data_IF_867921280560
#
_entry.id   IF_867921280560
#
_cell.length_a   1.000
_cell.length_b   1.000
_cell.length_c   1.000
_cell.angle_alpha   90.00
_cell.angle_beta   90.00
_cell.angle_gamma   90.00
#
_symmetry.space_group_name_H-M   'P 1'
#
loop_
_entity.id
_entity.type
_entity.pdbx_description
1 polymer ?
#
# COMPACT_ATOMS: atom_id res chain seq x y z
N UNK A 1 6.41 12.84 20.62
CA UNK A 1 5.60 12.46 19.77
C UNK A 1 4.28 12.00 19.90
N UNK A 2 3.77 10.95 20.72
CA UNK A 2 2.67 10.37 20.69
C UNK A 2 1.51 11.20 21.24
N UNK A 3 1.40 12.21 22.08
CA UNK A 3 0.36 13.31 22.38
C UNK A 3 -0.39 14.02 21.37
N UNK A 4 0.39 14.00 20.38
CA UNK A 4 -0.13 14.76 19.04
C UNK A 4 -0.78 14.13 18.13
N UNK A 5 -0.65 13.03 18.38
CA UNK A 5 -1.66 11.74 17.43
C UNK A 5 -3.35 11.78 18.24
N UNK A 6 -2.98 11.53 19.40
CA UNK A 6 -4.31 11.17 20.16
C UNK A 6 -4.96 13.10 20.19
N UNK A 7 -4.56 13.84 19.97
CA UNK A 7 -5.33 15.02 19.95
C UNK A 7 -6.06 15.66 18.33
N UNK A 8 -5.63 15.09 17.17
CA UNK A 8 -5.61 14.79 16.16
C UNK A 8 -7.07 13.61 15.85
N UNK A 9 -7.14 12.43 16.54
CA UNK A 9 -8.06 11.56 16.53
C UNK A 9 -9.22 12.13 17.29
N UNK A 10 -9.14 12.79 18.42
CA UNK A 10 -10.17 13.14 19.27
C UNK A 10 -10.92 14.46 18.72
N UNK A 11 -10.18 15.13 18.20
CA UNK A 11 -10.63 16.36 17.27
C UNK A 11 -11.19 15.96 16.15
N UNK A 12 -10.83 15.00 15.35
CA UNK A 12 -11.82 14.33 14.19
C UNK A 12 -13.04 13.41 14.38
N UNK A 13 -13.34 12.92 15.70
CA UNK A 13 -14.14 12.02 16.02
C UNK A 13 -15.11 13.32 16.86
N UNK A 14 -14.39 14.74 17.20
CA UNK A 14 -15.60 15.52 18.27
C UNK A 14 -16.30 16.79 16.32
N UNK A 15 -15.51 16.39 15.57
CA UNK A 15 -15.96 17.15 14.21
C UNK A 15 -16.73 16.48 13.38
N UNK A 16 -16.63 15.06 13.81
CA UNK A 16 -17.50 13.97 12.71
C UNK A 16 -19.04 14.35 13.65
N UNK A 17 -19.11 14.37 14.84
CA UNK A 17 -19.84 14.48 15.53
C UNK A 17 -21.06 15.45 16.00
N UNK A 18 -20.05 16.87 15.58
CA UNK A 18 -20.88 17.96 15.29
C UNK A 18 -21.46 17.78 13.66
N UNK A 19 -21.07 17.13 12.58
CA UNK A 19 -21.73 17.55 11.88
C UNK A 19 -22.86 16.68 11.46
N UNK A 20 -23.02 16.02 12.81
CA UNK A 20 -24.52 15.01 13.03
C UNK A 20 -25.47 16.06 13.52
N UNK A 21 -24.94 17.48 14.57
CA UNK A 21 -25.72 18.23 15.25
C UNK A 21 -26.48 19.19 14.67
N UNK A 22 -26.67 19.37 13.31
CA UNK A 22 -26.85 20.36 12.37
C UNK A 22 -26.22 21.69 12.45
N UNK A 23 -24.80 21.59 13.10
CA UNK A 23 -24.00 23.10 12.73
C UNK A 23 -24.04 23.32 11.33
N UNK A 24 -24.30 24.18 10.72
CA UNK A 24 -24.25 25.07 9.95
C UNK A 24 -23.36 24.09 8.56
N UNK A 25 -24.16 23.32 7.28
CA UNK A 25 -23.35 22.71 6.48
C UNK A 25 -21.99 23.35 5.74
N UNK A 26 -22.06 24.57 5.99
CA UNK A 26 -20.53 24.88 5.87
C UNK A 26 -19.38 24.62 6.40
N UNK A 27 -19.66 24.71 8.09
CA UNK A 27 -18.80 24.67 8.65
C UNK A 27 -18.04 22.91 8.70
N UNK A 28 -19.26 22.33 8.80
CA UNK A 28 -18.48 20.86 8.73
C UNK A 28 -18.14 20.63 7.41
N UNK A 29 -18.23 21.16 6.22
CA UNK A 29 -17.61 20.60 4.84
C UNK A 29 -16.57 20.95 5.12
N UNK A 30 -15.97 22.75 5.71
CA UNK A 30 -14.56 23.07 5.99
C UNK A 30 -13.71 22.22 6.83
N UNK A 31 -14.05 22.28 7.77
CA UNK A 31 -13.51 20.62 8.85
C UNK A 31 -13.28 19.55 8.23
N UNK A 32 -14.27 19.02 7.23
CA UNK A 32 -14.02 17.25 6.77
C UNK A 32 -13.24 17.49 5.83
N UNK A 33 -13.18 19.04 4.71
CA UNK A 33 -11.61 19.38 3.89
C UNK A 33 -10.28 19.58 4.48
N UNK A 34 -10.60 20.08 5.52
CA UNK A 34 -9.29 20.53 6.31
C UNK A 34 -8.99 19.01 7.45
N UNK A 35 -9.59 18.01 7.46
CA UNK A 35 -9.25 17.34 8.46
C UNK A 35 -8.25 16.03 7.28
N UNK A 36 -9.20 16.05 6.15
CA UNK A 36 -8.17 14.62 5.34
C UNK A 36 -6.88 15.37 4.41
N UNK A 37 -6.92 16.89 4.53
CA UNK A 37 -5.87 17.58 3.93
C UNK A 37 -4.47 17.39 5.29
N UNK A 38 -5.02 17.22 5.95
CA UNK A 38 -3.83 17.00 7.19
C UNK A 38 -3.61 16.01 7.19
N UNK A 39 -4.08 14.70 6.91
CA UNK A 39 -3.87 13.41 6.94
C UNK A 39 -3.35 13.12 5.63
N UNK A 40 -3.34 13.67 4.78
CA UNK A 40 -2.69 13.18 3.29
C UNK A 40 -1.44 13.93 3.53
N UNK A 41 -1.65 15.25 4.14
CA UNK A 41 0.13 16.33 4.45
C UNK A 41 0.65 15.61 5.36
N UNK A 42 0.24 14.84 6.45
CA UNK A 42 1.13 13.91 6.82
C UNK A 42 1.57 12.50 6.38
N UNK A 43 0.36 11.72 5.71
CA UNK A 43 1.29 11.20 4.47
C UNK A 43 2.72 11.43 4.13
N UNK A 44 2.10 12.38 3.12
CA UNK A 44 3.50 13.19 2.26
C UNK A 44 4.73 13.29 2.70
N UNK A 45 4.47 13.89 4.33
CA UNK A 45 5.12 14.35 4.80
C UNK A 45 6.43 12.97 5.49
N UNK A 46 5.38 12.23 5.97
CA UNK A 46 6.09 10.86 6.85
C UNK A 46 6.55 10.40 5.51
N UNK A 47 6.22 9.47 4.10
CA UNK A 47 6.66 9.46 3.34
C UNK A 47 8.19 9.61 2.79
N UNK A 48 7.79 11.27 2.71
CA UNK A 48 9.40 11.95 2.42
C UNK A 48 10.41 12.04 3.52
N UNK A 49 9.82 12.21 4.67
CA UNK A 49 10.64 12.00 6.06
C UNK A 49 11.28 10.62 6.53
N UNK A 50 10.47 9.10 5.94
CA UNK A 50 10.80 8.03 6.00
C UNK A 50 12.78 7.85 5.03
N UNK A 51 12.84 8.74 4.09
CA UNK A 51 14.35 8.78 4.08
C UNK A 51 14.01 7.60 3.17
N UNK A 52 13.26 7.14 2.37
CA UNK A 52 13.39 6.13 2.18
C UNK A 52 14.44 5.67 0.83
N UNK A 53 15.64 6.56 0.83
CA UNK A 53 16.57 6.69 -0.39
C UNK A 53 17.75 6.16 0.62
N UNK A 54 17.55 6.81 2.25
CA UNK A 54 18.85 6.47 2.82
C UNK A 54 18.42 5.73 4.26
N UNK A 55 18.37 4.65 4.21
CA UNK A 55 18.24 3.28 4.88
C UNK A 55 19.19 2.73 5.17
N UNK A 56 20.74 2.96 5.48
CA UNK A 56 21.39 2.51 5.86
C UNK A 56 21.63 2.00 6.98
N UNK A 57 20.74 2.26 8.26
CA UNK A 57 20.41 1.89 9.74
C UNK A 57 20.13 0.73 9.85
N UNK A 58 19.27 -0.03 9.22
CA UNK A 58 18.27 -1.34 9.24
C UNK A 58 19.58 -2.23 9.17
N UNK A 59 20.77 -1.96 8.32
CA UNK A 59 21.71 -3.04 8.17
C UNK A 59 22.42 -3.00 8.79
N UNK A 60 22.88 -2.20 10.04
CA UNK A 60 23.16 -2.29 11.54
C UNK A 60 22.97 -2.87 12.63
N UNK A 61 21.79 -3.32 12.73
CA UNK A 61 21.02 -4.12 13.57
C UNK A 61 20.92 -5.58 12.87
N UNK A 62 20.89 -6.45 11.60
CA UNK A 62 21.24 -6.95 11.29
C UNK A 62 22.72 -7.55 11.09
N UNK A 63 23.48 -6.55 11.32
CA UNK A 63 24.95 -7.22 11.06
C UNK A 63 25.46 -7.33 12.25
N UNK A 64 24.68 -7.83 13.13
CA UNK A 64 25.80 -7.99 14.46
C UNK A 64 26.04 -9.54 15.02
N UNK A 65 25.23 -10.46 14.01
CA UNK A 65 25.24 -12.14 13.95
C UNK A 65 26.04 -12.47 12.61
N UNK A 66 26.56 -11.72 11.84
CA UNK A 66 27.42 -12.42 10.67
C UNK A 66 28.47 -12.63 11.12
N UNK A 67 28.89 -13.94 11.72
CA UNK A 67 30.29 -13.78 11.78
C UNK A 67 30.43 -14.75 10.49
N UNK A 68 31.87 -14.35 10.30
CA UNK A 68 32.67 -14.51 8.91
C UNK A 68 31.74 -14.74 7.49
N UNK A 69 32.29 -14.21 6.49
CA UNK A 69 31.47 -13.83 5.26
C UNK A 69 31.20 -15.95 4.48
N UNK A 70 30.54 -16.50 4.65
CA UNK A 70 30.16 -17.92 4.07
C UNK A 70 29.94 -17.75 2.84
N UNK A 71 31.09 -18.29 2.08
CA UNK A 71 31.22 -18.56 0.59
C UNK A 71 29.61 -19.13 -0.16
N UNK A 72 28.68 -18.41 -1.16
CA UNK A 72 27.47 -19.10 -1.61
C UNK A 72 26.48 -19.28 -0.46
N UNK A 73 26.17 -17.69 -0.27
CA UNK A 73 25.05 -16.99 0.44
C UNK A 73 23.68 -17.07 -0.76
N UNK A 74 23.07 -18.23 -0.72
CA UNK A 74 22.45 -18.89 -2.03
C UNK A 74 21.47 -17.81 -2.95
N UNK A 75 21.58 -17.51 -4.39
CA UNK A 75 21.01 -16.60 -4.89
C UNK A 75 19.64 -16.39 -4.82
N UNK A 76 18.81 -17.70 -4.19
CA UNK A 76 17.51 -17.55 -3.57
C UNK A 76 17.42 -16.13 -3.00
N UNK A 77 17.81 -16.27 -1.23
CA UNK A 77 18.26 -15.30 -0.81
C UNK A 77 18.65 -14.06 -1.21
N UNK A 78 19.27 -13.75 -1.83
CA UNK A 78 19.85 -12.68 -2.72
C UNK A 78 18.70 -11.88 -3.46
N UNK A 79 17.37 -12.90 -4.09
CA UNK A 79 16.04 -12.46 -4.92
C UNK A 79 15.24 -12.12 -4.05
N UNK A 80 14.94 -13.58 -2.81
CA UNK A 80 14.18 -12.71 -2.21
C UNK A 80 13.90 -11.30 -1.49
N UNK A 81 15.07 -10.90 -1.27
CA UNK A 81 15.94 -9.99 -0.85
C UNK A 81 15.47 -8.67 -1.54
N UNK A 82 15.64 -8.68 -2.60
CA UNK A 82 15.81 -7.67 -3.91
C UNK A 82 14.43 -7.43 -3.98
N UNK A 83 13.05 -8.91 -4.40
CA UNK A 83 11.88 -8.45 -4.17
C UNK A 83 10.81 -7.93 -3.13
N UNK A 84 11.37 -8.25 -1.94
CA UNK A 84 10.96 -7.87 -0.88
C UNK A 84 11.42 -5.92 -0.78
N UNK A 85 12.62 -5.82 -1.07
CA UNK A 85 13.13 -4.35 -1.24
C UNK A 85 12.19 -3.74 -2.40
N UNK A 86 11.30 -4.39 -3.32
CA UNK A 86 10.70 -3.44 -4.41
C UNK A 86 9.48 -3.30 -3.94
N UNK A 87 9.24 -4.64 -3.23
CA UNK A 87 7.43 -4.70 -2.73
C UNK A 87 7.37 -3.32 -1.78
N UNK A 88 8.14 -3.20 -0.85
CA UNK A 88 8.17 -2.05 0.27
C UNK A 88 8.11 -0.94 -0.59
N UNK A 89 9.05 -0.26 -1.82
CA UNK A 89 9.44 0.65 -2.34
C UNK A 89 7.99 1.05 -3.23
N UNK A 90 7.33 0.00 -3.39
CA UNK A 90 6.63 0.23 -4.40
C UNK A 90 5.51 0.18 -3.78
N UNK A 91 5.03 -0.33 -2.39
CA UNK A 91 3.79 0.32 -1.73
C UNK A 91 3.62 1.53 -0.79
N UNK A 92 5.32 2.33 -0.59
CA UNK A 92 5.76 3.83 -0.49
C UNK A 92 4.87 4.73 -1.57
N UNK A 93 5.71 4.52 -2.94
CA UNK A 93 4.60 4.75 -4.11
C UNK A 93 3.60 4.92 -4.21
N UNK A 94 2.92 3.91 -3.98
CA UNK A 94 1.01 4.09 -3.74
C UNK A 94 0.90 4.89 -2.97
N UNK A 95 1.00 4.53 -1.74
CA UNK A 95 0.77 5.80 -0.60
C UNK A 95 0.74 6.72 -0.75
N UNK A 96 2.19 7.60 -0.94
CA UNK A 96 1.95 8.47 -1.92
C UNK A 96 1.11 9.08 -3.33
N UNK A 97 1.55 8.30 -3.96
CA UNK A 97 -0.30 7.92 -5.43
C UNK A 97 -1.40 8.47 -4.62
N UNK A 98 -1.89 7.44 -3.57
CA UNK A 98 -2.98 7.79 -2.97
C UNK A 98 -3.26 9.04 -2.21
N UNK A 99 -2.31 9.55 -1.46
CA UNK A 99 -2.30 11.01 -0.80
C UNK A 99 -2.28 12.09 -1.70
N UNK A 100 -1.81 11.83 -3.06
CA UNK A 100 -1.58 13.26 -4.04
C UNK A 100 -3.54 12.84 -4.46
N UNK A 101 -3.99 11.83 -4.71
CA UNK A 101 -5.30 11.79 -5.40
C UNK A 101 -6.58 12.42 -4.29
N UNK A 102 -5.76 11.71 -2.99
CA UNK A 102 -6.70 12.30 -2.00
C UNK A 102 -6.91 14.21 -2.16
N UNK A 103 -5.58 14.51 -2.03
CA UNK A 103 -5.59 15.93 -1.73
C UNK A 103 -6.08 16.57 -2.95
N UNK A 104 -6.15 16.06 -4.76
CA UNK A 104 -6.94 16.02 -5.90
C UNK A 104 -7.93 16.04 -5.27
N UNK A 105 -8.90 15.02 -5.25
CA UNK A 105 -10.43 15.29 -4.88
C UNK A 105 -10.58 15.60 -4.24
N UNK A 106 -10.09 16.73 -3.15
CA UNK A 106 -10.49 17.59 -1.99
C UNK A 106 -10.48 19.18 -3.13
N UNK A 107 -9.32 19.47 -3.69
CA UNK A 107 -9.20 20.82 -4.22
C UNK A 107 -10.42 20.53 -5.58
N UNK A 108 -10.88 19.94 -6.04
CA UNK A 108 -12.03 19.79 -6.79
C UNK A 108 -13.05 19.77 -6.10
N UNK A 109 -13.43 19.61 -4.96
CA UNK A 109 -14.68 20.07 -4.16
C UNK A 109 -14.74 21.82 -4.07
N UNK A 110 -13.60 21.98 -3.96
CA UNK A 110 -13.59 23.45 -3.77
C UNK A 110 -13.81 24.48 -5.13
N UNK A 111 -13.44 23.81 -5.78
CA UNK A 111 -13.57 24.38 -7.44
C UNK A 111 -15.04 24.58 -8.21
N UNK A 112 -16.09 23.66 -7.65
CA UNK A 112 -17.34 23.07 -7.86
C UNK A 112 -17.37 22.72 -9.14
N UNK A 113 -16.08 21.94 -9.48
CA UNK A 113 -16.20 20.71 -10.50
C UNK A 113 -15.84 19.32 -9.86
N UNK A 114 -17.32 18.88 -9.79
CA UNK A 114 -17.01 17.12 -9.43
C UNK A 114 -16.64 16.20 -10.47
N UNK A 115 -15.63 16.33 -10.85
CA UNK A 115 -14.99 14.34 -11.25
C UNK A 115 -15.10 13.89 -10.00
N UNK A 116 -15.89 12.98 -9.47
CA UNK A 116 -15.97 11.45 -9.16
C UNK A 116 -14.71 10.75 -9.40
N UNK A 117 -14.01 11.26 -8.68
CA UNK A 117 -12.49 10.19 -8.63
C UNK A 117 -13.28 9.79 -7.40
N UNK A 118 -13.71 8.55 -7.37
CA UNK A 118 -14.27 7.68 -6.66
C UNK A 118 -13.40 7.51 -5.20
N UNK A 119 -14.31 8.01 -4.18
CA UNK A 119 -13.36 7.49 -2.58
C UNK A 119 -12.81 5.84 -2.70
N UNK A 120 -13.59 5.26 -3.15
CA UNK A 120 -13.03 3.81 -3.13
C UNK A 120 -11.56 3.53 -4.02
N UNK A 121 -11.37 3.88 -4.87
CA UNK A 121 -10.31 4.37 -6.00
C UNK A 121 -8.64 4.55 -4.95
N UNK A 122 -9.35 5.48 -3.93
CA UNK A 122 -7.79 5.97 -3.24
C UNK A 122 -8.17 5.01 -1.72
N UNK A 123 -9.24 4.52 -1.18
CA UNK A 123 -8.99 3.42 -0.40
C UNK A 123 -8.23 2.26 -0.98
N UNK A 124 -8.69 1.37 -2.45
CA UNK A 124 -7.85 0.67 -2.30
C UNK A 124 -6.31 0.99 -2.79
N UNK A 125 -6.09 2.09 -3.69
CA UNK A 125 -4.63 2.34 -2.93
C UNK A 125 -3.60 2.26 -2.16
N UNK A 126 -4.55 2.25 -0.64
CA UNK A 126 -4.18 2.56 0.92
C UNK A 126 -4.28 0.74 1.10
N UNK A 127 -4.94 0.57 1.23
CA UNK A 127 -4.98 -1.11 1.49
C UNK A 127 -4.12 -1.89 0.28
N UNK A 128 -5.05 -2.22 -0.75
CA UNK A 128 -4.26 -3.34 -1.52
C UNK A 128 -2.93 -2.89 -1.94
N UNK A 129 -2.78 -1.45 -2.44
CA UNK A 129 -1.58 -0.94 -2.75
C UNK A 129 -0.47 -0.78 -1.83
N UNK A 130 -0.80 -0.47 -1.13
CA UNK A 130 0.03 -0.23 0.51
C UNK A 130 0.52 -0.90 1.08
N UNK A 131 -0.65 -1.01 2.49
CA UNK A 131 -1.13 -2.00 3.28
C UNK A 131 -0.40 -3.30 2.71
N UNK A 132 -1.40 -3.90 2.17
CA UNK A 132 -0.78 -5.39 1.68
C UNK A 132 0.59 -5.94 1.02
N UNK A 133 0.75 -4.69 -0.03
CA UNK A 133 2.43 -4.89 -0.60
C UNK A 133 3.50 -4.67 0.48
N UNK A 134 3.61 -3.68 1.33
CA UNK A 134 4.17 -3.28 2.84
C UNK A 134 4.17 -4.69 3.24
N UNK A 135 3.06 -5.66 3.64
CA UNK A 135 3.42 -6.51 4.59
C UNK A 135 3.85 -7.75 4.09
N UNK A 136 3.80 -8.19 2.51
CA UNK A 136 3.90 -9.18 2.13
C UNK A 136 5.56 -8.58 1.70
N UNK A 137 5.84 -7.86 1.33
CA UNK A 137 7.08 -7.07 1.43
C UNK A 137 8.15 -7.34 2.58
N UNK A 138 7.78 -6.77 4.01
CA UNK A 138 8.72 -7.19 4.95
C UNK A 138 8.34 -8.52 5.67
N UNK A 139 7.40 -9.45 5.33
CA UNK A 139 6.69 -10.24 6.02
C UNK A 139 7.84 -11.56 5.24
N UNK A 140 8.16 -11.54 3.93
CA UNK A 140 8.96 -12.25 3.19
C UNK A 140 10.84 -11.79 3.68
N UNK A 141 10.72 -11.08 4.73
CA UNK A 141 11.73 -10.58 5.47
C UNK A 141 12.08 -11.34 6.50
N UNK A 142 10.97 -10.91 7.85
CA UNK A 142 11.14 -11.30 9.05
C UNK A 142 10.36 -11.93 9.27
N UNK A 143 9.32 -12.52 8.32
CA UNK A 143 8.66 -14.23 8.59
C UNK A 143 10.02 -15.52 8.98
N UNK A 144 10.64 -15.41 7.91
CA UNK A 144 11.62 -16.41 8.12
C UNK A 144 12.36 -16.48 9.77
N UNK A 145 12.82 -15.51 9.52
CA UNK A 145 13.49 -14.86 11.28
C UNK A 145 12.85 -15.71 12.21
N UNK A 146 11.65 -15.40 12.38
CA UNK A 146 10.60 -15.71 13.50
C UNK A 146 10.27 -17.58 13.54
N UNK A 147 10.39 -17.75 12.17
CA UNK A 147 10.74 -18.95 12.21
C UNK A 147 11.79 -20.16 12.84
N UNK A 148 12.77 -19.36 12.86
CA UNK A 148 14.12 -20.18 12.97
C UNK A 148 14.86 -20.35 11.53
N UNK A 149 14.11 -19.87 10.10
CA UNK A 149 14.86 -19.89 9.18
C UNK A 149 16.03 -19.37 8.72
N UNK A 150 17.21 -19.26 8.20
CA UNK A 150 18.03 -18.29 7.39
C UNK A 150 17.13 -17.60 6.16
N UNK A 151 16.19 -18.20 5.92
CA UNK A 151 15.63 -16.93 4.91
C UNK A 151 14.45 -17.62 4.07
N UNK A 152 13.36 -17.54 3.05
CA UNK A 152 12.28 -18.05 2.91
C UNK A 152 12.61 -18.61 1.59
N UNK A 153 12.13 -19.99 1.52
CA UNK A 153 12.02 -20.60 0.68
C UNK A 153 12.47 -20.64 -0.75
N UNK A 154 11.54 -19.94 -1.34
CA UNK A 154 12.09 -19.32 -3.13
C UNK A 154 11.51 -17.55 -2.73
N UNK A 155 12.92 -17.37 -3.50
CA UNK A 155 12.53 -15.79 -3.69
C UNK A 155 12.26 -15.41 -5.31
N UNK A 156 12.00 -16.56 -6.09
CA UNK A 156 11.33 -16.78 -7.68
C UNK A 156 9.67 -16.52 -6.97
N UNK A 157 9.21 -17.50 -6.28
CA UNK A 157 7.69 -17.02 -5.44
C UNK A 157 7.28 -15.44 -4.89
N UNK A 158 8.37 -14.51 -4.46
CA UNK A 158 7.65 -13.50 -3.83
C UNK A 158 8.31 -12.15 -5.13
N UNK A 159 9.05 -12.89 -6.00
CA UNK A 159 8.66 -12.27 -7.20
C UNK A 159 7.56 -12.51 -8.01
N UNK A 160 6.99 -13.93 -7.99
CA UNK A 160 5.43 -13.79 -8.64
C UNK A 160 4.35 -12.99 -7.75
N UNK A 161 4.97 -13.41 -6.23
CA UNK A 161 3.69 -12.73 -5.56
C UNK A 161 3.75 -10.80 -5.67
N UNK A 162 4.66 -10.27 -5.87
CA UNK A 162 5.02 -9.42 -5.70
C UNK A 162 4.12 -8.59 -7.67
N UNK A 163 4.36 -9.42 -8.22
CA UNK A 163 4.17 -9.28 -9.76
C UNK A 163 2.27 -9.08 -9.54
N UNK A 164 1.77 -9.97 -9.19
CA UNK A 164 0.27 -10.22 -8.82
C UNK A 164 -0.02 -9.59 -8.45
N UNK A 165 0.09 -9.13 -6.79
CA UNK A 165 -0.32 -7.76 -6.03
C UNK A 165 -0.21 -6.73 -7.34
N UNK A 166 0.91 -6.12 -7.81
CA UNK A 166 1.10 -4.94 -8.60
C UNK A 166 -0.21 -5.06 -10.00
N UNK A 167 -0.59 -6.14 -10.48
CA UNK A 167 -1.31 -6.31 -11.39
C UNK A 167 -2.95 -6.29 -10.63
N UNK A 168 -2.52 -6.69 -9.77
CA UNK A 168 -4.35 -6.78 -8.73
C UNK A 168 -4.69 -5.22 -8.27
N UNK A 169 -4.00 -4.30 -8.01
CA UNK A 169 -3.54 -2.86 -7.49
C UNK A 169 -3.98 -2.49 -8.50
N UNK A 170 -3.16 -2.28 -10.05
CA UNK A 170 -3.96 -1.63 -11.19
C UNK A 170 -5.10 -2.21 -11.81
N UNK A 171 -5.53 -3.28 -11.63
CA UNK A 171 -7.01 -3.87 -12.23
C UNK A 171 -8.05 -3.47 -11.59
N UNK A 172 -7.50 -2.96 -10.24
CA UNK A 172 -8.84 -2.29 -9.33
C UNK A 172 -8.59 -1.00 -9.69
N UNK A 173 -7.67 -0.55 -9.54
CA UNK A 173 -7.87 1.38 -9.20
C UNK A 173 -8.23 1.74 -10.47
N UNK A 174 -7.34 1.66 -11.53
CA UNK A 174 -7.43 2.27 -12.93
C UNK A 174 -9.00 2.04 -13.87
N UNK A 175 -9.45 1.06 -13.19
CA UNK A 175 -10.97 1.38 -13.57
C UNK A 175 -12.12 2.16 -13.12
N UNK A 176 -11.43 2.61 -11.97
CA UNK A 176 -12.04 3.80 -10.59
C UNK A 176 -11.46 5.26 -11.08
N UNK A 177 -9.97 5.39 -11.61
CA UNK A 177 -9.46 5.96 -11.78
C UNK A 177 -9.82 7.04 -12.98
N UNK A 178 -10.61 6.25 -14.21
CA UNK A 178 -10.68 6.63 -15.63
C UNK A 178 -12.08 7.26 -15.52
N UNK A 179 -12.58 8.48 -15.73
CA UNK A 179 -13.26 9.09 -16.20
C UNK A 179 -14.27 8.53 -17.41
N UNK A 180 -15.42 8.37 -17.29
CA UNK A 180 -16.58 7.47 -18.26
C UNK A 180 -16.59 8.16 -19.82
N UNK A 181 -15.79 9.56 -20.22
CA UNK A 181 -15.87 10.22 -21.21
C UNK A 181 -14.87 9.03 -21.87
N UNK A 182 -13.60 8.91 -21.26
CA UNK A 182 -12.71 7.96 -22.02
C UNK A 182 -12.60 6.84 -21.82
N UNK A 183 -13.85 6.08 -21.02
CA UNK A 183 -14.81 4.84 -21.80
C UNK A 183 -14.75 4.68 -22.46
N UNK A 184 -16.04 5.58 -23.18
CA UNK A 184 -16.58 5.51 -24.07
C UNK A 184 -15.78 5.60 -25.75
N UNK A 185 -14.65 5.79 -25.48
CA UNK A 185 -13.56 6.20 -26.92
C UNK A 185 -13.19 4.93 -27.02
N UNK A 186 -13.45 4.16 -26.03
CA UNK A 186 -12.40 2.79 -26.78
C UNK A 186 -13.62 1.62 -26.84
N UNK A 187 -13.69 0.79 -27.85
CA UNK A 187 -14.92 -0.19 -28.02
C UNK A 187 -14.64 -0.97 -27.39
N UNK A 188 -15.96 -1.81 -26.63
CA UNK A 188 -15.96 -2.61 -25.35
C UNK A 188 -15.23 -2.39 -24.00
N UNK A 189 -14.83 -0.72 -23.71
CA UNK A 189 -14.25 -0.25 -22.72
C UNK A 189 -15.08 -0.36 -21.42
N UNK A 190 -16.34 -0.76 -21.50
CA UNK A 190 -16.71 -0.52 -19.99
C UNK A 190 -16.74 -2.51 -20.08
N UNK A 191 -16.77 -3.12 -20.63
CA UNK A 191 -16.75 -4.73 -20.24
C UNK A 191 -15.42 -4.84 -20.25
N UNK A 192 -14.30 -4.30 -20.34
CA UNK A 192 -12.57 -4.45 -20.47
C UNK A 192 -12.87 -4.14 -18.79
N UNK A 193 -13.35 -2.72 -18.47
CA UNK A 193 -13.14 -2.30 -16.82
C UNK A 193 -13.57 -3.37 -15.73
N UNK A 194 -15.04 -3.56 -16.15
CA UNK A 194 -15.53 -4.57 -15.14
C UNK A 194 -15.37 -6.15 -15.30
N UNK A 195 -14.37 -5.98 -16.07
CA UNK A 195 -13.65 -7.78 -16.37
C UNK A 195 -12.49 -7.41 -15.25
N UNK A 196 -11.63 -6.08 -15.94
CA UNK A 196 -10.48 -6.33 -14.87
C UNK A 196 -10.91 -5.81 -13.28
N UNK A 197 -11.69 -5.32 -12.92
CA UNK A 197 -12.13 -4.25 -11.93
C UNK A 197 -12.40 -6.56 -10.89
N UNK A 198 -12.81 -7.17 -11.65
CA UNK A 198 -13.53 -8.71 -11.05
C UNK A 198 -12.27 -9.67 -11.03
N UNK A 199 -11.85 -9.21 -11.88
CA UNK A 199 -10.26 -10.47 -11.95
C UNK A 199 -9.38 -9.99 -11.09
N UNK A 200 -9.42 -8.20 -10.78
CA UNK A 200 -8.13 -8.22 -9.15
C UNK A 200 -8.02 -8.70 -8.17
N UNK A 201 -9.92 -9.35 -7.67
CA UNK A 201 -9.41 -9.90 -6.45
C UNK A 201 -9.11 -11.67 -6.33
N UNK A 202 -9.42 -11.75 -7.49
CA UNK A 202 -9.07 -13.47 -7.12
C UNK A 202 -7.38 -13.34 -7.44
N UNK A 203 -7.00 -12.80 -8.19
CA UNK A 203 -5.48 -13.02 -8.40
C UNK A 203 -4.69 -12.00 -6.91
N UNK A 204 -5.53 -10.84 -6.33
CA UNK A 204 -4.99 -10.62 -5.33
C UNK A 204 -5.00 -11.58 -4.20
N UNK A 205 -6.55 -12.56 -4.46
CA UNK A 205 -6.18 -14.07 -3.48
C UNK A 205 -5.21 -15.05 -3.75
N UNK A 206 -5.00 -14.89 -5.18
CA UNK A 206 -4.02 -16.02 -5.12
C UNK A 206 -2.49 -15.65 -5.14
N UNK A 207 -2.25 -14.43 -5.05
CA UNK A 207 -0.58 -14.02 -4.38
C UNK A 207 -0.59 -13.99 -2.82
N UNK A 208 -1.89 -13.79 -2.12
CA UNK A 208 -1.62 -14.14 -0.77
C UNK A 208 -1.58 -15.53 -1.08
N UNK A 209 -2.34 -16.27 -0.88
CA UNK A 209 -1.64 -17.75 -1.08
C UNK A 209 -0.79 -18.19 -1.57
N UNK A 210 -0.37 -17.46 -2.48
CA UNK A 210 1.14 -18.36 -2.98
C UNK A 210 2.45 -17.70 -1.87
N UNK A 211 1.91 -16.58 -1.43
CA UNK A 211 2.78 -16.17 0.02
C UNK A 211 2.61 -16.96 0.99
N UNK A 212 1.49 -17.41 1.31
CA UNK A 212 1.38 -18.34 2.76
C UNK A 212 1.86 -19.97 2.45
N UNK A 213 1.78 -20.42 1.19
CA UNK A 213 2.46 -21.48 0.65
C UNK A 213 3.67 -21.57 0.68
N UNK A 214 4.80 -20.59 0.08
CA UNK A 214 6.28 -20.27 0.25
C UNK A 214 6.76 -20.18 1.74
N UNK A 215 5.62 -19.55 2.44
CA UNK A 215 5.70 -19.46 4.04
C UNK A 215 5.79 -21.11 4.72
N UNK A 216 4.92 -21.78 4.04
CA UNK A 216 4.56 -23.17 4.42
C UNK A 216 5.49 -24.07 4.06
N UNK A 217 5.92 -23.66 3.32
CA UNK A 217 7.45 -24.72 2.32
C UNK A 217 8.80 -24.17 3.41
N UNK A 218 9.25 -23.16 3.81
CA UNK A 218 9.95 -22.49 4.26
C UNK A 218 10.11 -22.97 5.62
N UNK A 219 8.27 -23.30 6.46
CA UNK A 219 8.49 -24.28 7.52
C UNK A 219 8.82 -25.56 7.57
N UNK A 220 8.81 -26.20 6.31
CA UNK A 220 8.89 -27.43 6.31
C UNK A 220 10.42 -27.90 5.92
N UNK A 221 11.11 -26.82 5.34
CA UNK A 221 12.45 -27.14 5.11
C UNK A 221 13.38 -27.04 6.27
N UNK A 222 13.03 -26.84 7.42
CA UNK A 222 13.52 -26.65 8.95
C UNK A 222 13.44 -28.06 9.89
N UNK A 223 12.49 -28.65 9.22
CA UNK A 223 12.20 -29.75 10.14
C UNK A 223 13.25 -31.19 9.43
#
# INVERSE_FOLDING_TARGET
MGYSYGILILANIIIKFAGMSGLGNDLTKLLSLLDGAAVSALIIYLTLSLRILKIPSLNRLFKKDQGNPIPAESEKLNLAQKWSNRSIKTAYIWLLISALLDIYSRLQFLTGYEVDIGIDAVRHLQLLGFATTLVLGVGAKLIPGFIGSKGIYSGKLVAVVYWFILTAVIFRTVPLLLPYDYIEIIPHGESIMIHMFSLSGIIGMLAIALFGWNLHLTKQTIR
#
